data_IF_190558321176
#
_entry.id   IF_190558321176
#
_cell.length_a   1.000
_cell.length_b   1.000
_cell.length_c   1.000
_cell.angle_alpha   90.00
_cell.angle_beta   90.00
_cell.angle_gamma   90.00
#
_symmetry.space_group_name_H-M   'P 1'
#
loop_
_entity.id
_entity.type
_entity.pdbx_description
1 polymer ?
#
# COMPACT_ATOMS: atom_id res chain seq x y z
N UNK A 1 -5.44 -15.30 -1.93
CA UNK A 1 -5.82 -16.35 -1.02
C UNK A 1 -5.13 -15.54 -0.21
N UNK A 2 -6.83 -15.35 1.00
CA UNK A 2 -6.78 -14.34 2.41
C UNK A 2 -7.22 -15.00 3.43
N UNK A 3 -6.12 -14.95 4.47
CA UNK A 3 -6.30 -16.53 5.50
C UNK A 3 -6.79 -15.09 6.61
N UNK A 4 -8.39 -15.18 6.81
CA UNK A 4 -8.72 -14.70 7.77
C UNK A 4 -8.41 -15.08 9.14
N UNK A 5 -7.64 -14.30 10.25
CA UNK A 5 -7.18 -14.40 11.19
C UNK A 5 -8.32 -13.88 12.30
N UNK A 6 -8.39 -14.29 13.14
CA UNK A 6 -9.44 -13.94 14.48
C UNK A 6 -8.79 -12.89 14.60
N UNK A 7 -9.73 -11.21 14.36
CA UNK A 7 -9.19 -10.08 15.40
C UNK A 7 -8.22 -9.52 13.76
N UNK A 8 -8.45 -10.38 12.18
CA UNK A 8 -7.99 -10.15 11.43
C UNK A 8 -9.12 -9.12 10.24
N UNK A 9 -9.25 -8.01 9.84
CA UNK A 9 -9.96 -7.67 9.41
C UNK A 9 -10.06 -8.16 7.75
N UNK A 10 -10.83 -8.07 7.25
CA UNK A 10 -10.65 -8.92 5.86
C UNK A 10 -10.26 -7.89 5.16
N UNK A 11 -9.42 -8.16 3.84
CA UNK A 11 -9.13 -7.07 2.90
C UNK A 11 -10.17 -6.32 2.41
N UNK A 12 -11.02 -7.13 1.47
CA UNK A 12 -12.44 -6.88 0.94
C UNK A 12 -13.27 -5.73 2.00
N UNK A 13 -13.40 -5.94 3.03
CA UNK A 13 -13.69 -4.77 4.06
C UNK A 13 -13.01 -3.86 4.22
N UNK A 14 -11.82 -3.94 4.26
CA UNK A 14 -11.07 -2.67 4.19
C UNK A 14 -11.02 -1.75 2.99
N UNK A 15 -10.66 -2.91 2.07
CA UNK A 15 -10.30 -1.98 0.48
C UNK A 15 -12.06 -1.75 -0.67
N UNK A 16 -13.09 -2.63 -0.49
CA UNK A 16 -14.08 -2.82 -1.32
C UNK A 16 -13.62 -4.26 -1.81
N UNK A 17 -14.89 -3.77 -3.06
CA UNK A 17 -14.56 -4.96 -4.57
C UNK A 17 -13.92 -4.20 -5.23
N UNK A 18 -13.72 -3.09 -5.57
CA UNK A 18 -12.93 -2.93 -6.79
C UNK A 18 -11.64 -2.66 -6.21
N UNK A 19 -11.22 -2.57 -5.46
CA UNK A 19 -10.06 -1.70 -4.95
C UNK A 19 -9.26 -3.31 -4.48
N UNK A 20 -7.52 -3.58 -5.08
CA UNK A 20 -7.33 -5.31 -4.67
C UNK A 20 -5.82 -4.25 -4.54
N UNK A 21 -5.06 -4.22 -3.47
CA UNK A 21 -3.46 -3.82 -3.25
C UNK A 21 -3.02 -5.35 -3.25
N UNK A 22 -1.71 -5.61 -3.82
CA UNK A 22 -0.98 -6.51 -3.09
C UNK A 22 -0.80 -6.77 -2.13
N UNK A 23 -0.64 -5.61 -1.03
CA UNK A 23 -0.36 -6.41 0.04
C UNK A 23 -1.00 -5.65 1.24
N UNK A 24 -2.20 -5.57 2.25
CA UNK A 24 -2.48 -5.03 3.18
C UNK A 24 -1.85 -5.09 4.43
N UNK A 25 -1.65 -4.29 5.32
CA UNK A 25 -1.22 -4.70 6.76
C UNK A 25 -1.34 -3.57 7.50
N UNK A 26 -1.90 -4.00 8.33
CA UNK A 26 -2.58 -3.66 10.02
C UNK A 26 -1.94 -3.88 11.18
N UNK A 27 -1.24 -2.91 11.24
CA UNK A 27 -0.40 -2.72 12.86
C UNK A 27 -1.38 -2.01 14.27
N UNK A 28 -1.74 -2.97 14.81
CA UNK A 28 -1.87 -3.34 16.27
C UNK A 28 -3.49 -2.59 15.98
N UNK A 29 -4.40 -2.30 14.70
CA UNK A 29 -5.30 -1.65 14.12
C UNK A 29 -5.00 -0.02 14.25
N UNK A 30 -3.93 0.22 14.38
CA UNK A 30 -3.57 2.12 14.57
C UNK A 30 -3.45 2.12 13.05
N UNK A 31 -2.25 1.58 12.49
CA UNK A 31 -1.48 1.74 11.13
C UNK A 31 -2.16 1.17 10.13
N UNK A 32 -2.76 1.43 9.26
CA UNK A 32 -2.64 0.95 8.01
C UNK A 32 -2.18 0.99 7.09
N UNK A 33 -1.36 -0.03 6.68
CA UNK A 33 0.00 0.16 5.18
C UNK A 33 -0.76 -0.35 3.72
N UNK A 34 -0.98 0.55 2.66
CA UNK A 34 -1.08 -0.33 1.98
C UNK A 34 -0.24 -0.27 0.93
N UNK A 35 0.05 -1.58 0.45
CA UNK A 35 1.18 -1.67 -0.53
C UNK A 35 0.84 -2.12 -1.84
N UNK A 36 1.27 -1.28 -2.85
CA UNK A 36 1.40 -1.96 -4.55
C UNK A 36 2.85 -1.99 -4.76
N UNK A 37 3.41 -3.26 -5.26
CA UNK A 37 4.27 -3.36 -6.22
C UNK A 37 4.34 -3.13 -7.44
N UNK A 38 4.67 -2.36 -8.35
CA UNK A 38 4.69 -2.10 -9.90
C UNK A 38 6.25 -2.54 -10.67
N UNK A 39 5.81 -2.61 -11.41
CA UNK A 39 7.28 -3.39 -12.43
C UNK A 39 6.42 -2.17 -13.55
N UNK A 40 7.87 -1.96 -13.97
CA UNK A 40 7.79 -0.45 -14.61
C UNK A 40 9.34 -0.34 -15.70
N UNK A 41 9.24 0.31 -17.15
CA UNK A 41 10.36 0.62 -17.31
C UNK A 41 10.85 1.98 -16.70
N UNK A 42 11.83 1.72 -16.86
CA UNK A 42 13.32 3.35 -16.20
C UNK A 42 12.49 4.82 -16.42
N UNK A 43 12.21 4.99 -17.84
CA UNK A 43 11.48 5.95 -18.18
C UNK A 43 10.19 6.76 -17.16
N UNK A 44 9.63 5.43 -16.62
CA UNK A 44 8.29 5.90 -16.61
C UNK A 44 8.03 5.42 -14.96
N UNK A 45 8.86 5.37 -14.34
CA UNK A 45 8.62 4.94 -12.70
C UNK A 45 7.79 6.11 -11.99
N UNK A 46 8.32 6.93 -11.75
CA UNK A 46 7.61 8.07 -11.08
C UNK A 46 6.02 8.52 -11.51
N UNK A 47 5.77 8.44 -12.80
CA UNK A 47 4.38 8.92 -13.36
C UNK A 47 3.72 7.45 -13.00
N UNK A 48 3.97 6.03 -12.88
CA UNK A 48 3.43 4.91 -12.57
C UNK A 48 3.23 4.91 -11.51
N UNK A 49 4.44 5.45 -10.27
CA UNK A 49 3.90 5.83 -8.95
C UNK A 49 2.86 6.48 -8.64
N UNK A 50 2.86 7.86 -9.55
CA UNK A 50 1.55 9.14 -9.27
C UNK A 50 0.17 8.01 -9.27
N UNK A 51 -0.03 7.71 -10.65
CA UNK A 51 -0.92 7.02 -11.37
C UNK A 51 -1.27 5.63 -10.15
N UNK A 52 -0.71 5.66 -9.65
CA UNK A 52 -0.88 3.77 -8.80
C UNK A 52 -1.53 5.27 -7.10
N UNK A 53 -0.40 5.93 -6.84
CA UNK A 53 -1.34 6.92 -5.62
C UNK A 53 -2.47 7.24 -6.17
N UNK A 54 -2.57 7.69 -6.87
CA UNK A 54 -4.03 8.50 -7.55
C UNK A 54 -5.30 7.69 -7.33
N UNK A 55 -4.99 6.38 -8.23
CA UNK A 55 -5.47 4.95 -7.91
C UNK A 55 -6.27 4.75 -6.37
N UNK A 56 -5.75 4.94 -5.35
CA UNK A 56 -5.85 4.54 -4.04
C UNK A 56 -5.97 6.01 -3.36
N UNK A 57 -5.95 6.89 -3.83
CA UNK A 57 -6.22 8.45 -2.90
C UNK A 57 -7.46 8.05 -2.10
N UNK A 58 -8.68 7.51 -3.42
CA UNK A 58 -10.39 7.64 -1.97
C UNK A 58 -9.82 6.16 -1.01
N UNK A 59 -9.48 5.23 -1.10
CA UNK A 59 -9.00 4.70 -0.07
C UNK A 59 -8.86 4.92 0.92
N UNK A 60 -7.42 5.68 0.85
CA UNK A 60 -6.66 6.16 2.00
C UNK A 60 -7.42 7.43 2.59
N UNK A 61 -8.27 8.00 2.08
CA UNK A 61 -9.34 8.99 3.10
C UNK A 61 -10.04 8.44 3.22
N UNK A 62 -10.75 7.41 2.68
CA UNK A 62 -11.83 6.46 3.57
C UNK A 62 -11.29 6.05 5.14
N UNK A 63 -10.25 5.27 4.96
CA UNK A 63 -9.45 4.93 5.73
C UNK A 63 -8.92 5.59 7.10
N UNK A 64 -8.60 6.76 6.85
CA UNK A 64 -7.91 7.93 7.67
C UNK A 64 -9.49 8.18 8.55
N UNK A 65 -10.39 7.70 8.68
CA UNK A 65 -11.29 8.22 9.36
C UNK A 65 -11.41 6.77 10.34
N UNK A 66 -10.85 5.57 9.98
CA UNK A 66 -10.54 4.63 10.45
C UNK A 66 -9.67 3.88 11.83
N UNK A 67 -8.64 4.39 11.02
CA UNK A 67 -7.26 4.04 11.48
C UNK A 67 -6.51 5.33 11.86
N UNK A 68 -5.64 5.46 12.86
CA UNK A 68 -4.56 7.04 13.39
C UNK A 68 -4.00 7.28 12.00
N UNK A 69 -3.39 6.96 11.42
CA UNK A 69 -2.27 6.93 9.95
C UNK A 69 -3.12 5.50 9.22
N UNK A 70 -2.70 6.17 7.78
CA UNK A 70 -3.09 5.15 6.46
C UNK A 70 -1.99 5.66 5.44
N UNK A 71 -0.75 4.88 5.21
CA UNK A 71 0.48 4.82 4.55
C UNK A 71 -0.02 3.97 3.41
N UNK A 72 -0.18 4.75 2.37
CA UNK A 72 0.37 4.00 0.89
C UNK A 72 1.89 3.97 0.78
N UNK A 73 2.56 2.57 0.15
CA UNK A 73 3.75 2.11 0.01
C UNK A 73 3.61 1.72 -1.53
N UNK A 74 4.23 2.71 -2.88
CA UNK A 74 4.45 1.73 -4.05
C UNK A 74 6.00 1.64 -4.23
N UNK A 75 6.15 -0.02 -4.00
CA UNK A 75 7.52 -0.32 -4.36
C UNK A 75 7.74 -0.40 -6.04
N UNK A 76 8.33 0.28 -6.63
CA UNK A 76 8.67 0.48 -8.20
C UNK A 76 9.88 -0.83 -8.37
N UNK A 77 10.10 -1.71 -8.99
CA UNK A 77 11.11 -2.53 -9.39
C UNK A 77 11.06 -2.31 -10.88
N UNK A 78 12.13 -1.78 -11.27
CA UNK A 78 13.14 -2.11 -12.96
C UNK A 78 14.30 -3.20 -12.99
N UNK A 79 14.87 -3.06 -14.38
CA UNK A 79 16.03 -3.47 -14.58
C UNK A 79 17.50 -2.93 -13.80
N UNK A 80 17.36 -1.99 -13.09
CA UNK A 80 18.46 -0.83 -12.38
C UNK A 80 18.29 -1.39 -11.18
N UNK A 81 17.18 -1.97 -10.73
CA UNK A 81 16.83 -1.83 -9.26
C UNK A 81 15.63 -1.54 -9.02
N UNK A 82 15.47 -1.28 -7.23
CA UNK A 82 14.12 -0.84 -6.85
C UNK A 82 14.38 0.43 -6.80
N UNK A 83 13.24 1.46 -6.83
CA UNK A 83 12.86 2.80 -7.25
C UNK A 83 11.71 3.30 -6.07
N UNK A 84 11.96 4.56 -5.47
CA UNK A 84 10.41 5.01 -4.98
C UNK A 84 10.45 5.91 -4.29
N UNK A 85 10.04 6.81 -4.11
CA UNK A 85 10.15 8.00 -3.30
C UNK A 85 9.78 6.78 -1.76
N UNK A 86 8.83 6.38 -1.78
CA UNK A 86 8.23 5.71 -1.03
C UNK A 86 9.06 4.57 -0.49
N UNK A 87 10.08 4.46 -0.53
CA UNK A 87 11.37 3.06 0.00
C UNK A 87 12.00 3.43 1.71
N UNK A 88 11.60 4.60 1.42
CA UNK A 88 11.98 5.43 3.05
C UNK A 88 10.33 4.65 4.04
N UNK A 89 9.22 4.81 3.25
CA UNK A 89 7.78 4.46 3.90
C UNK A 89 8.09 2.89 3.93
N UNK A 90 8.54 2.37 3.11
CA UNK A 90 8.80 0.62 3.29
C UNK A 90 9.68 0.10 4.33
N UNK A 91 10.53 1.26 4.54
CA UNK A 91 11.65 0.87 5.59
C UNK A 91 11.17 0.97 7.16
N UNK A 92 10.13 2.07 7.18
CA UNK A 92 9.07 2.59 8.27
C UNK A 92 7.92 1.69 8.64
N UNK A 93 7.13 0.61 7.20
CA UNK A 93 6.33 -0.42 7.77
C UNK A 93 7.17 -1.46 8.18
N UNK A 94 8.64 -1.90 7.32
CA UNK A 94 9.15 -3.47 7.69
C UNK A 94 9.98 -2.79 9.42
N UNK A 95 9.90 -1.55 10.72
CA UNK A 95 10.84 -0.83 11.57
C UNK A 95 9.02 -1.30 12.40
N UNK A 96 8.28 -0.56 11.51
CA UNK A 96 6.63 -0.73 12.35
C UNK A 96 6.76 -2.27 13.11
N UNK A 97 6.95 -3.42 11.87
CA UNK A 97 6.31 -4.74 12.13
C UNK A 97 7.13 -5.21 13.75
#
# INVERSE_FOLDING_TARGET
MYVDLPGFISPSVITGDELRPDLLLTIENKILYILELTVGFETNLTTNSDRKHEKYLTLITDQENIYDEVKFVNVSISSLGVFGESTNTLFDMLHDL
#
